data_IF_692222952670
#
_entry.id   IF_692222952670
#
_cell.length_a   1.000
_cell.length_b   1.000
_cell.length_c   1.000
_cell.angle_alpha   90.00
_cell.angle_beta   90.00
_cell.angle_gamma   90.00
#
_symmetry.space_group_name_H-M   'P 1'
#
loop_
_entity.id
_entity.type
_entity.pdbx_description
1 polymer ?
#
# COMPACT_ATOMS: atom_id res chain seq x y z
N UNK A 1 33.92 20.07 -20.91
CA UNK A 1 34.42 19.47 -19.79
C UNK A 1 32.72 18.77 -19.49
N UNK A 2 32.59 17.25 -19.74
CA UNK A 2 31.25 16.85 -19.18
C UNK A 2 30.76 17.06 -17.58
N UNK A 3 30.41 18.15 -17.00
CA UNK A 3 29.53 17.22 -15.62
C UNK A 3 29.05 15.99 -15.28
N UNK A 4 29.88 15.80 -14.22
CA UNK A 4 29.78 14.71 -13.86
C UNK A 4 27.84 14.24 -13.31
N UNK A 5 27.91 13.55 -14.21
CA UNK A 5 26.23 13.69 -14.05
C UNK A 5 25.78 12.38 -12.76
N UNK A 6 24.51 12.80 -12.23
CA UNK A 6 24.79 12.55 -9.77
C UNK A 6 25.05 11.29 -9.97
N UNK A 7 25.91 10.74 -9.27
CA UNK A 7 26.06 9.16 -8.91
C UNK A 7 24.95 9.12 -8.10
N UNK A 8 24.12 8.42 -8.44
CA UNK A 8 23.07 7.27 -7.49
C UNK A 8 22.24 7.82 -6.09
N UNK A 9 22.19 9.05 -5.62
CA UNK A 9 21.59 9.22 -4.41
C UNK A 9 20.64 8.77 -4.62
N UNK A 10 20.27 7.62 -3.11
CA UNK A 10 19.15 7.14 -2.94
C UNK A 10 18.00 7.24 -3.33
N UNK A 11 17.31 6.40 -4.73
CA UNK A 11 15.80 7.26 -4.94
C UNK A 11 14.98 7.48 -3.37
N UNK A 12 13.97 8.29 -3.41
CA UNK A 12 13.15 8.56 -2.90
C UNK A 12 12.34 7.78 -2.07
N UNK A 13 11.85 7.35 -1.00
CA UNK A 13 11.14 6.32 -0.52
C UNK A 13 9.70 6.49 -0.93
N UNK A 14 9.39 7.82 -0.67
CA UNK A 14 7.65 8.44 -1.33
C UNK A 14 7.80 8.24 -2.69
N UNK A 15 6.63 8.51 -2.81
CA UNK A 15 6.10 8.17 -4.11
C UNK A 15 5.86 9.32 -4.93
N UNK A 16 5.40 10.91 -4.17
CA UNK A 16 5.35 12.10 -4.52
C UNK A 16 6.82 12.84 -4.93
N UNK A 17 7.70 12.54 -4.07
CA UNK A 17 8.97 13.17 -3.89
C UNK A 17 9.75 11.89 -5.13
N UNK A 18 9.60 10.87 -5.04
CA UNK A 18 10.37 10.22 -6.09
C UNK A 18 9.73 10.54 -7.68
N UNK A 19 8.32 11.05 -7.55
CA UNK A 19 7.95 11.72 -9.21
C UNK A 19 8.15 12.73 -9.32
N UNK A 20 8.43 13.38 -8.63
CA UNK A 20 8.74 14.71 -8.82
C UNK A 20 10.45 14.83 -9.19
N UNK A 21 11.07 14.05 -8.32
CA UNK A 21 12.59 13.70 -8.83
C UNK A 21 13.10 13.12 -9.62
N UNK A 22 12.18 12.27 -10.34
CA UNK A 22 12.31 11.66 -11.69
C UNK A 22 11.36 13.12 -12.67
N UNK A 23 10.88 13.46 -12.80
CA UNK A 23 10.47 14.36 -13.46
C UNK A 23 11.44 15.43 -13.82
N UNK A 24 12.29 16.24 -13.06
CA UNK A 24 13.26 16.91 -13.03
C UNK A 24 14.08 16.28 -13.65
N UNK A 25 14.72 14.97 -13.12
CA UNK A 25 15.67 14.39 -14.16
C UNK A 25 15.11 14.18 -15.28
N UNK A 26 14.27 13.63 -15.75
CA UNK A 26 13.76 13.53 -17.11
C UNK A 26 13.46 14.71 -17.81
N UNK A 27 13.65 16.24 -17.54
CA UNK A 27 13.61 17.17 -17.84
C UNK A 27 15.40 17.70 -18.30
N UNK A 28 16.43 17.25 -17.52
CA UNK A 28 17.32 17.43 -17.63
C UNK A 28 18.18 16.13 -18.96
N UNK A 29 17.32 15.23 -18.56
CA UNK A 29 17.72 14.79 -19.89
C UNK A 29 17.31 14.67 -21.36
N UNK A 30 16.47 15.34 -21.33
CA UNK A 30 15.87 15.96 -22.89
C UNK A 30 16.69 16.91 -23.04
N UNK A 31 16.82 17.95 -22.36
CA UNK A 31 17.69 18.82 -22.66
C UNK A 31 19.17 18.50 -22.97
N UNK A 32 19.56 17.41 -22.44
CA UNK A 32 20.84 16.74 -22.88
C UNK A 32 20.81 16.04 -24.21
N UNK A 33 19.58 15.56 -24.21
CA UNK A 33 19.51 14.55 -25.67
C UNK A 33 19.43 15.49 -26.43
N UNK A 34 18.16 16.81 -26.69
CA UNK A 34 18.36 17.85 -27.73
C UNK A 34 19.70 18.81 -28.01
N UNK A 35 20.20 18.32 -26.95
CA UNK A 35 21.65 19.35 -26.74
C UNK A 35 22.99 18.18 -27.75
N UNK A 36 22.98 16.93 -28.03
CA UNK A 36 23.81 15.79 -28.17
C UNK A 36 23.82 16.17 -29.56
N UNK A 37 22.56 16.38 -30.80
CA UNK A 37 22.92 16.32 -32.32
C UNK A 37 23.19 14.96 -33.00
N UNK A 38 24.26 15.13 -33.58
CA UNK A 38 24.94 13.76 -33.67
C UNK A 38 25.28 12.60 -32.75
N UNK A 39 26.00 12.83 -31.85
CA UNK A 39 26.22 12.30 -30.63
C UNK A 39 25.31 11.61 -30.07
N UNK A 40 25.87 10.14 -29.78
CA UNK A 40 25.25 9.27 -29.75
C UNK A 40 25.00 9.34 -27.65
N UNK A 41 23.43 9.42 -27.42
CA UNK A 41 23.01 9.59 -25.28
C UNK A 41 24.02 8.74 -24.95
N UNK A 42 24.22 8.97 -23.55
CA UNK A 42 25.20 8.11 -22.70
C UNK A 42 24.07 6.88 -22.17
N UNK A 43 25.16 5.98 -22.10
CA UNK A 43 24.02 4.42 -21.95
C UNK A 43 23.44 4.78 -20.31
N UNK A 44 24.26 5.06 -19.59
CA UNK A 44 23.99 5.46 -18.05
C UNK A 44 22.68 6.37 -18.02
N UNK A 45 22.83 7.30 -18.61
CA UNK A 45 21.95 8.04 -18.82
C UNK A 45 20.19 7.56 -18.64
N UNK A 46 20.25 6.91 -19.99
CA UNK A 46 18.73 6.14 -20.29
C UNK A 46 18.42 4.79 -19.25
N UNK A 47 19.66 3.93 -18.80
CA UNK A 47 19.71 2.99 -17.39
C UNK A 47 19.04 3.41 -16.04
N UNK A 48 19.63 4.77 -16.31
CA UNK A 48 18.80 5.25 -14.71
C UNK A 48 17.55 5.64 -15.08
N UNK A 49 16.62 6.60 -15.98
CA UNK A 49 15.93 6.56 -16.82
C UNK A 49 14.65 4.74 -16.31
N UNK A 50 15.14 4.35 -17.10
CA UNK A 50 14.53 3.08 -16.96
C UNK A 50 14.49 2.15 -15.41
N UNK A 51 15.37 2.20 -14.59
CA UNK A 51 15.79 1.99 -13.34
C UNK A 51 14.56 2.85 -12.44
N UNK A 52 14.30 3.93 -12.46
CA UNK A 52 13.56 4.62 -11.48
C UNK A 52 11.57 4.58 -12.12
N UNK A 53 11.94 4.54 -13.68
CA UNK A 53 11.00 4.66 -14.10
C UNK A 53 9.98 2.82 -13.93
N UNK A 54 10.94 2.05 -14.14
CA UNK A 54 10.29 0.52 -13.27
C UNK A 54 10.11 0.76 -11.47
N UNK A 55 10.94 1.30 -10.70
CA UNK A 55 10.75 1.38 -9.31
C UNK A 55 9.52 1.98 -9.25
N UNK A 56 9.37 3.70 -10.17
CA UNK A 56 7.69 4.23 -9.70
C UNK A 56 6.92 3.82 -10.10
N UNK A 57 6.38 2.56 -11.09
CA UNK A 57 5.16 1.85 -11.64
C UNK A 57 5.44 0.64 -10.69
N UNK A 58 6.34 -0.26 -10.24
CA UNK A 58 6.32 -0.85 -9.23
C UNK A 58 5.44 -0.25 -8.05
N UNK A 59 6.06 0.82 -7.07
CA UNK A 59 5.50 1.12 -6.03
C UNK A 59 3.44 1.66 -6.45
N UNK A 60 3.11 2.39 -7.44
CA UNK A 60 2.09 2.11 -7.64
C UNK A 60 1.15 1.26 -8.04
N UNK A 61 1.93 0.11 -8.26
CA UNK A 61 1.01 -1.44 -8.44
C UNK A 61 0.80 -2.00 -7.21
N UNK A 62 2.12 -1.98 -6.44
CA UNK A 62 1.75 -2.26 -5.05
C UNK A 62 0.91 -1.31 -3.82
N UNK A 63 0.95 -0.14 -4.23
CA UNK A 63 0.07 0.69 -3.04
C UNK A 63 -1.73 0.72 -3.25
N UNK A 64 -2.37 -0.26 -2.57
CA UNK A 64 -3.71 -0.31 -2.61
C UNK A 64 -4.38 0.63 -2.30
N UNK A 65 -5.51 0.86 -3.99
CA UNK A 65 -6.15 2.43 -4.07
C UNK A 65 -7.14 2.36 -2.77
N UNK A 66 -7.49 3.50 -2.62
CA UNK A 66 -8.62 3.66 -1.16
C UNK A 66 -9.90 3.18 -1.51
N UNK A 67 -9.71 2.45 -2.71
CA UNK A 67 -10.87 1.31 -2.68
C UNK A 67 -11.04 0.09 -2.21
N UNK A 68 -9.82 -0.01 -2.78
CA UNK A 68 -9.48 -1.80 -1.86
C UNK A 68 -9.18 -1.54 -0.32
N UNK A 69 -8.77 -0.15 0.38
CA UNK A 69 -8.73 -0.17 1.36
C UNK A 69 -10.20 0.17 2.21
N UNK A 70 -10.96 1.13 1.53
CA UNK A 70 -12.61 1.20 1.76
C UNK A 70 -13.28 -0.57 2.01
N UNK A 71 -13.17 -1.21 1.21
CA UNK A 71 -13.55 -2.34 0.90
C UNK A 71 -13.35 -3.16 2.09
N UNK A 72 -11.92 -3.42 2.03
CA UNK A 72 -11.07 -4.17 3.24
C UNK A 72 -12.01 -3.41 5.05
N UNK A 73 -11.88 -2.20 4.80
CA UNK A 73 -12.54 -1.74 6.40
C UNK A 73 -14.19 -2.28 6.17
N UNK A 74 -14.61 -2.51 5.24
CA UNK A 74 -16.01 -2.64 5.34
C UNK A 74 -16.28 -4.19 5.41
N UNK A 75 -15.29 -5.39 4.75
CA UNK A 75 -15.47 -6.33 5.48
C UNK A 75 -14.95 -6.61 6.54
N UNK A 76 -14.07 -5.65 7.37
CA UNK A 76 -13.60 -6.10 8.85
C UNK A 76 -15.16 -5.69 9.56
N UNK A 77 -15.12 -4.53 9.17
CA UNK A 77 -16.93 -4.34 9.88
C UNK A 77 -17.96 -5.07 9.52
N UNK A 78 -18.10 -6.08 8.80
CA UNK A 78 -19.10 -6.87 8.67
C UNK A 78 -18.56 -8.40 9.28
N UNK A 79 -17.60 -8.37 9.84
CA UNK A 79 -16.82 -9.95 10.64
C UNK A 79 -17.38 -9.80 11.45
N UNK A 80 -16.67 -8.38 12.15
CA UNK A 80 -17.05 -7.97 13.74
C UNK A 80 -18.52 -7.78 13.82
N UNK A 81 -19.27 -7.35 13.22
CA UNK A 81 -21.09 -7.50 13.48
C UNK A 81 -21.31 -8.69 13.02
N UNK A 82 -20.63 -9.76 12.59
CA UNK A 82 -21.02 -11.27 12.44
C UNK A 82 -20.63 -11.73 14.02
N UNK A 83 -19.35 -11.14 14.40
CA UNK A 83 -18.87 -11.88 15.54
C UNK A 83 -19.86 -11.13 16.54
N UNK A 84 -20.23 -10.51 16.91
CA UNK A 84 -20.89 -10.23 17.61
C UNK A 84 -22.19 -10.79 17.79
N UNK A 85 -22.84 -10.87 17.00
CA UNK A 85 -24.03 -11.08 16.64
C UNK A 85 -24.12 -12.78 17.48
N UNK A 86 -23.11 -13.90 16.81
CA UNK A 86 -22.82 -14.83 17.63
C UNK A 86 -22.53 -15.02 18.83
N UNK A 87 -21.69 -13.88 19.38
CA UNK A 87 -21.38 -14.14 21.06
C UNK A 87 -22.42 -13.61 21.54
N UNK A 88 -23.36 -12.33 21.45
CA UNK A 88 -24.69 -12.02 22.00
C UNK A 88 -25.70 -13.39 22.08
N UNK A 89 -25.88 -14.21 20.74
CA UNK A 89 -26.74 -15.58 21.09
C UNK A 89 -25.90 -16.21 22.34
N UNK A 90 -24.91 -16.79 21.62
CA UNK A 90 -23.97 -17.72 22.55
C UNK A 90 -24.00 -17.11 24.21
N UNK A 91 -23.70 -16.09 24.61
CA UNK A 91 -24.19 -15.69 25.79
C UNK A 91 -25.45 -15.50 26.18
N UNK A 92 -26.27 -15.07 25.71
CA UNK A 92 -27.64 -15.56 25.57
C UNK A 92 -28.49 -16.82 26.08
N UNK A 93 -27.71 -17.53 25.32
CA UNK A 93 -27.76 -19.14 25.91
C UNK A 93 -27.64 -20.06 26.60
N UNK A 94 -26.15 -19.39 26.99
CA UNK A 94 -25.19 -20.02 28.16
C UNK A 94 -26.20 -19.39 29.43
N UNK A 95 -26.97 -18.05 29.36
CA UNK A 95 -27.28 -17.83 30.61
C UNK A 95 -28.85 -18.00 30.87
N UNK A 96 -29.57 -18.44 30.07
CA UNK A 96 -30.31 -19.20 29.61
C UNK A 96 -30.85 -20.93 30.32
N UNK A 97 -29.35 -22.12 30.08
CA UNK A 97 -28.78 -22.68 30.19
C UNK A 97 -28.53 -22.89 31.87
N UNK A 98 -27.96 -21.69 32.39
CA UNK A 98 -27.67 -21.72 33.69
C UNK A 98 -28.48 -21.62 34.85
N UNK A 99 -29.66 -20.58 34.19
CA UNK A 99 -31.04 -20.17 34.83
C UNK A 99 -31.46 -21.61 35.02
N UNK A 100 -31.59 -22.40 34.22
CA UNK A 100 -32.33 -23.42 33.83
C UNK A 100 -31.79 -24.64 34.82
N UNK A 101 -30.66 -24.91 34.87
CA UNK A 101 -30.04 -25.77 35.74
C UNK A 101 -30.21 -25.29 37.38
N UNK A 102 -30.44 -24.19 37.28
CA UNK A 102 -30.64 -23.04 38.95
C UNK A 102 -32.04 -24.01 39.67
N UNK A 103 -32.67 -22.94 38.53
CA UNK A 103 -34.30 -24.18 39.18
C UNK A 103 -34.39 -25.72 39.26
N UNK A 104 -33.97 -26.12 38.39
CA UNK A 104 -33.90 -27.77 38.40
C UNK A 104 -33.29 -28.15 40.12
N UNK A 105 -32.00 -27.46 40.22
CA UNK A 105 -31.53 -27.76 41.62
C UNK A 105 -32.12 -27.51 42.67
N UNK A 106 -32.93 -26.07 42.51
CA UNK A 106 -33.86 -25.46 43.43
C UNK A 106 -34.46 -26.69 44.14
N UNK A 107 -35.32 -27.45 42.93
CA UNK A 107 -36.65 -27.97 42.98
C UNK A 107 -36.33 -29.40 43.64
N UNK A 108 -35.30 -30.15 43.75
CA UNK A 108 -34.71 -31.51 44.09
C UNK A 108 -34.08 -31.31 45.66
N UNK A 109 -34.06 -30.05 46.74
CA UNK A 109 -33.91 -29.93 48.00
C UNK A 109 -34.89 -29.85 48.10
#
# INVERSE_FOLDING_TARGET
MATPWPQVAAWPNDIHEHATYLSDYLRKALVCIDSAEDQPVPKPLIKTMIAAMSVLIAKFQTTPDVNSVMQAITAIQSDLKTTIATLSRETNQAVKEAAETRRTTTELL
#
